data_IF_016231837025
#
_entry.id   IF_016231837025
#
_cell.length_a   1.000
_cell.length_b   1.000
_cell.length_c   1.000
_cell.angle_alpha   90.00
_cell.angle_beta   90.00
_cell.angle_gamma   90.00
#
_symmetry.space_group_name_H-M   'P 1'
#
loop_
_entity.id
_entity.type
_entity.pdbx_description
1 polymer ?
#
# COMPACT_ATOMS: atom_id res chain seq x y z
N UNK A 1 -30.53 25.95 12.68
CA UNK A 1 -30.29 25.56 11.14
C UNK A 1 -30.12 24.43 11.08
N UNK A 2 -31.01 24.52 9.61
CA UNK A 2 -31.57 23.42 8.84
C UNK A 2 -30.60 22.42 8.01
N UNK A 3 -29.95 21.74 8.71
CA UNK A 3 -29.37 20.28 8.20
C UNK A 3 -30.11 19.86 6.94
N UNK A 4 -29.45 19.46 5.59
CA UNK A 4 -29.95 18.72 4.68
C UNK A 4 -30.90 17.81 5.03
N UNK A 5 -31.74 17.16 4.80
CA UNK A 5 -32.66 15.89 4.56
C UNK A 5 -32.35 14.94 5.29
N UNK A 6 -31.88 14.23 6.79
CA UNK A 6 -31.15 13.06 7.02
C UNK A 6 -31.35 11.80 6.12
N UNK A 7 -30.22 10.91 5.49
CA UNK A 7 -30.67 9.68 5.23
C UNK A 7 -31.39 8.93 6.10
N UNK A 8 -31.93 7.47 6.06
CA UNK A 8 -32.46 6.78 6.98
C UNK A 8 -31.94 6.30 8.04
N UNK A 9 -30.64 6.82 8.24
CA UNK A 9 -29.56 6.35 9.32
C UNK A 9 -29.32 7.74 9.94
N UNK A 10 -29.89 8.67 9.43
CA UNK A 10 -29.74 9.90 10.45
C UNK A 10 -28.59 11.29 10.11
N UNK A 11 -28.07 10.80 9.23
CA UNK A 11 -27.11 11.65 8.73
C UNK A 11 -27.35 12.20 7.53
N UNK A 12 -26.81 13.33 7.14
CA UNK A 12 -27.00 14.45 6.76
C UNK A 12 -26.58 13.84 5.24
N UNK A 13 -27.49 14.09 4.36
CA UNK A 13 -27.04 14.25 2.69
C UNK A 13 -26.73 15.38 2.43
N UNK A 14 -25.31 14.90 1.24
CA UNK A 14 -24.37 15.74 1.32
C UNK A 14 -24.57 17.13 -0.06
N UNK A 15 -25.67 17.84 0.28
CA UNK A 15 -26.34 18.94 -0.44
C UNK A 15 -26.36 19.92 0.26
N UNK A 16 -24.79 20.77 0.31
CA UNK A 16 -24.42 21.90 0.87
C UNK A 16 -25.14 23.45 0.04
N UNK A 17 -25.30 24.15 -0.30
CA UNK A 17 -25.64 24.94 -0.68
C UNK A 17 -25.01 26.77 -0.17
N UNK A 18 -24.40 27.81 -0.82
CA UNK A 18 -23.93 28.81 -0.63
C UNK A 18 -22.77 29.15 0.12
N UNK A 19 -22.57 30.00 1.11
CA UNK A 19 -21.15 29.96 1.73
C UNK A 19 -20.85 28.82 2.56
N UNK A 20 -21.76 28.02 3.14
CA UNK A 20 -21.54 26.63 3.48
C UNK A 20 -20.99 25.71 2.97
N UNK A 21 -21.30 25.69 1.38
CA UNK A 21 -20.91 24.81 0.04
C UNK A 21 -19.05 25.25 -0.29
N UNK A 22 -19.07 26.35 -0.14
CA UNK A 22 -17.83 27.18 -0.36
C UNK A 22 -16.63 26.78 0.90
N UNK A 23 -17.25 26.93 1.81
CA UNK A 23 -16.58 26.37 3.07
C UNK A 23 -15.86 24.88 3.10
N UNK A 24 -17.12 24.13 2.52
CA UNK A 24 -16.81 22.58 2.59
C UNK A 24 -15.84 22.02 1.25
N UNK A 25 -15.87 22.61 0.51
CA UNK A 25 -14.96 22.35 -0.60
C UNK A 25 -13.66 22.02 -0.58
N UNK A 26 -12.79 21.23 -1.04
CA UNK A 26 -11.21 20.88 -1.16
C UNK A 26 -10.59 22.44 -1.31
N UNK A 27 -9.66 22.47 -0.48
CA UNK A 27 -8.48 23.61 -0.67
C UNK A 27 -8.42 24.22 -2.13
N UNK A 28 -8.74 25.51 -2.51
CA UNK A 28 -8.08 26.20 -4.04
C UNK A 28 -7.12 25.81 -4.04
N UNK A 29 -6.49 25.52 -4.86
CA UNK A 29 -5.42 25.57 -5.76
C UNK A 29 -4.21 24.84 -4.93
N UNK A 30 -4.67 23.65 -4.28
CA UNK A 30 -3.72 22.64 -3.75
C UNK A 30 -4.15 20.69 -4.38
N UNK A 31 -3.34 20.17 -4.47
CA UNK A 31 -3.47 19.35 -5.11
C UNK A 31 -4.49 18.49 -3.88
N UNK A 32 -5.19 17.28 -4.17
CA UNK A 32 -5.97 16.75 -3.15
C UNK A 32 -6.54 15.25 -3.59
N UNK A 33 -6.65 14.57 -2.48
CA UNK A 33 -7.49 13.43 -3.03
C UNK A 33 -8.63 12.88 -2.31
N UNK A 34 -9.77 12.26 -2.34
CA UNK A 34 -10.83 11.92 -1.85
C UNK A 34 -10.53 10.49 -1.51
N UNK A 35 -11.07 10.10 -0.43
CA UNK A 35 -11.46 8.79 -0.23
C UNK A 35 -12.95 8.13 -0.14
N UNK A 36 -13.86 7.58 -0.31
CA UNK A 36 -14.83 7.19 -0.08
C UNK A 36 -15.15 6.41 1.28
N UNK A 37 -16.47 7.20 1.93
CA UNK A 37 -16.89 6.71 3.22
C UNK A 37 -17.40 4.94 3.02
N UNK A 38 -17.34 4.63 1.56
CA UNK A 38 -17.93 2.91 1.49
C UNK A 38 -16.11 2.34 1.70
N UNK A 39 -15.03 3.28 1.04
CA UNK A 39 -13.67 2.62 0.96
C UNK A 39 -12.97 2.13 2.33
N UNK A 40 -13.22 3.72 3.26
CA UNK A 40 -12.78 3.54 4.43
C UNK A 40 -13.24 2.74 5.52
N UNK A 41 -14.51 2.11 5.19
CA UNK A 41 -15.68 1.36 6.63
C UNK A 41 -15.32 -0.08 5.64
N UNK A 42 -14.74 -0.43 4.65
CA UNK A 42 -14.69 -1.29 4.26
C UNK A 42 -13.40 -2.50 4.84
N UNK A 43 -13.90 -3.81 5.38
CA UNK A 43 -13.00 -5.00 5.99
C UNK A 43 -11.40 -4.67 5.24
N UNK A 44 -11.34 -4.22 3.79
CA UNK A 44 -10.06 -4.62 3.46
C UNK A 44 -9.51 -3.05 3.78
N UNK A 45 -10.12 -2.35 3.78
CA UNK A 45 -9.36 -0.60 4.31
C UNK A 45 -8.81 -1.33 6.01
N UNK A 46 -9.82 -1.43 6.84
CA UNK A 46 -9.66 -1.81 7.97
C UNK A 46 -8.62 -2.76 8.56
N UNK A 47 -8.09 -3.63 7.36
CA UNK A 47 -6.95 -4.69 7.22
C UNK A 47 -5.73 -4.02 7.32
N UNK A 48 -5.92 -3.26 6.73
CA UNK A 48 -4.24 -2.60 6.19
C UNK A 48 -3.70 -2.23 7.83
N UNK A 49 -2.29 -3.09 7.30
CA UNK A 49 -1.33 -2.70 8.39
C UNK A 49 -0.73 -0.93 8.14
N UNK A 50 0.91 -0.82 9.23
CA UNK A 50 0.56 0.62 8.74
C UNK A 50 1.83 0.79 7.91
N UNK A 51 1.86 -0.24 7.40
CA UNK A 51 2.95 0.38 6.47
C UNK A 51 2.48 -0.06 5.12
N UNK A 52 1.68 -0.69 5.06
CA UNK A 52 0.37 -0.73 3.99
C UNK A 52 -0.32 0.32 3.97
N UNK A 53 -0.71 0.93 4.70
CA UNK A 53 -1.31 2.44 4.92
C UNK A 53 -0.08 3.82 4.21
N UNK A 54 1.07 3.69 4.77
CA UNK A 54 2.29 4.58 4.34
C UNK A 54 2.47 4.29 3.20
N UNK A 55 2.40 2.98 2.40
CA UNK A 55 2.94 2.75 1.41
C UNK A 55 2.17 3.22 0.23
N UNK A 56 0.34 2.66 0.97
CA UNK A 56 -0.80 3.22 -0.36
C UNK A 56 -0.76 4.95 -0.12
N UNK A 57 -0.18 5.97 1.09
CA UNK A 57 0.30 7.66 1.09
C UNK A 57 1.01 8.02 0.28
N UNK A 58 2.18 7.10 0.43
CA UNK A 58 3.05 7.63 -0.65
C UNK A 58 2.94 7.46 -2.25
N UNK A 59 1.96 6.61 -2.38
CA UNK A 59 1.26 6.49 -4.11
C UNK A 59 0.43 7.52 -4.43
N UNK A 60 -0.43 7.63 -3.50
CA UNK A 60 -1.22 8.81 -3.76
C UNK A 60 -0.60 10.25 -3.66
N UNK A 61 0.14 10.22 -2.78
CA UNK A 61 1.13 11.93 -2.86
C UNK A 61 2.02 11.68 -4.32
N UNK A 62 2.81 10.45 -4.92
CA UNK A 62 3.25 10.48 -6.47
C UNK A 62 1.81 10.32 -7.45
N UNK A 63 0.49 10.11 -7.52
CA UNK A 63 -0.53 10.44 -8.23
C UNK A 63 -0.61 12.16 -7.99
N UNK A 64 -0.57 12.85 -7.09
CA UNK A 64 -1.21 14.35 -6.78
C UNK A 64 -0.16 15.00 -7.27
N UNK A 65 1.29 14.49 -7.23
CA UNK A 65 2.32 15.26 -7.62
C UNK A 65 2.31 15.16 -9.50
N UNK A 66 1.41 14.01 -10.00
CA UNK A 66 1.20 14.28 -11.31
C UNK A 66 -0.58 14.80 -11.74
N UNK A 67 -0.50 15.53 -11.36
CA UNK A 67 -2.35 15.80 -11.07
C UNK A 67 -3.52 15.05 -11.66
N UNK A 68 -2.86 13.39 -11.14
CA UNK A 68 -3.96 12.85 -11.28
C UNK A 68 -3.85 12.24 -12.40
N UNK A 69 -3.05 12.05 -12.99
CA UNK A 69 -3.12 11.96 -14.84
C UNK A 69 -2.33 10.49 -14.68
N UNK A 70 -1.19 9.87 -13.67
CA UNK A 70 -0.34 9.10 -14.17
C UNK A 70 -0.99 7.61 -13.22
N UNK A 71 -2.12 7.81 -13.27
CA UNK A 71 -2.24 6.87 -12.58
C UNK A 71 -2.22 5.07 -13.29
N UNK A 72 -1.60 4.31 -12.92
CA UNK A 72 -1.08 3.17 -13.78
C UNK A 72 0.46 2.94 -14.19
N UNK A 73 0.72 4.44 -13.84
CA UNK A 73 2.15 4.37 -14.22
C UNK A 73 3.06 5.32 -13.07
N UNK A 74 2.45 4.93 -11.84
CA UNK A 74 3.14 5.46 -10.39
C UNK A 74 4.10 4.77 -9.91
N UNK A 75 5.12 5.47 -10.10
CA UNK A 75 6.65 4.60 -9.83
C UNK A 75 7.44 4.99 -7.99
N UNK A 76 7.01 4.01 -7.12
CA UNK A 76 8.00 3.91 -6.00
C UNK A 76 9.23 4.10 -5.90
N UNK A 77 10.34 4.04 -5.70
CA UNK A 77 11.43 4.17 -5.72
C UNK A 77 11.78 3.25 -4.28
N UNK A 78 12.42 2.42 -3.82
CA UNK A 78 12.72 2.09 -2.12
C UNK A 78 13.48 3.07 -1.66
N UNK A 79 14.24 4.02 -1.97
CA UNK A 79 14.48 5.23 -1.23
C UNK A 79 13.35 6.30 -1.08
N UNK A 80 12.59 6.41 -1.82
CA UNK A 80 11.50 7.27 -1.74
C UNK A 80 10.56 6.68 -0.43
N UNK A 81 9.89 5.57 -0.75
CA UNK A 81 9.77 4.56 0.38
C UNK A 81 10.24 4.62 1.85
N UNK A 82 11.15 4.42 1.47
CA UNK A 82 12.41 4.97 3.13
C UNK A 82 11.91 6.51 3.76
N UNK A 83 12.15 6.68 2.88
CA UNK A 83 11.77 8.49 2.77
C UNK A 83 10.46 8.75 3.56
N UNK A 84 9.28 8.07 2.80
CA UNK A 84 7.48 8.34 3.76
C UNK A 84 7.95 7.16 4.78
N UNK A 85 8.96 6.57 5.55
CA UNK A 85 8.81 5.95 6.75
C UNK A 85 8.35 4.93 6.84
N UNK A 86 8.53 4.01 5.62
CA UNK A 86 8.55 2.24 5.53
C UNK A 86 9.90 1.87 5.94
N UNK A 87 10.34 0.56 6.66
CA UNK A 87 11.77 0.66 6.60
C UNK A 87 11.85 -0.64 5.76
N UNK A 88 13.04 -0.54 4.75
CA UNK A 88 13.61 -1.15 3.97
C UNK A 88 12.80 -2.67 3.68
N UNK A 89 13.30 -3.57 5.14
CA UNK A 89 12.80 -5.05 5.44
C UNK A 89 11.17 -5.22 4.84
N UNK A 90 10.44 -4.07 5.45
CA UNK A 90 8.75 -4.20 5.06
C UNK A 90 8.62 -3.74 4.10
N UNK A 91 8.96 -3.22 3.01
CA UNK A 91 8.44 -2.36 1.57
C UNK A 91 7.73 -3.44 0.65
N UNK A 92 8.44 -4.84 0.57
CA UNK A 92 8.25 -5.86 -0.12
C UNK A 92 6.96 -6.56 0.35
N UNK A 93 6.62 -6.62 2.07
CA UNK A 93 5.65 -7.09 2.83
C UNK A 93 4.39 -5.95 2.54
N UNK A 94 4.09 -4.72 2.71
CA UNK A 94 3.69 -3.54 2.23
C UNK A 94 3.08 -3.77 0.69
N UNK A 95 3.85 -3.52 0.13
CA UNK A 95 3.42 -3.97 -1.48
C UNK A 95 2.19 -5.06 -1.33
N UNK A 96 2.66 -6.55 -1.34
CA UNK A 96 1.98 -7.74 -1.55
C UNK A 96 0.98 -7.46 -0.57
N UNK A 97 1.16 -6.79 0.31
CA UNK A 97 -0.15 -6.76 1.30
C UNK A 97 -1.65 -5.78 0.64
N UNK A 98 -0.82 -4.72 0.33
CA UNK A 98 -1.78 -3.38 -0.33
C UNK A 98 -2.28 -4.28 -1.81
N UNK A 99 -1.68 -4.98 -2.00
CA UNK A 99 -1.89 -5.65 -3.75
C UNK A 99 -2.80 -6.46 -3.12
N UNK A 100 -2.66 -7.70 -2.09
CA UNK A 100 -3.65 -8.07 -1.75
C UNK A 100 -5.11 -8.16 -1.53
N UNK A 101 -5.18 -6.81 -0.57
CA UNK A 101 -6.29 -6.19 -0.47
C UNK A 101 -6.80 -5.73 -1.31
N UNK A 102 -6.53 -5.17 -2.81
CA UNK A 102 -7.36 -4.95 -3.94
C UNK A 102 -7.34 -3.76 -3.96
N UNK A 103 -5.93 -2.84 -3.15
CA UNK A 103 -5.96 -1.02 -3.18
C UNK A 103 -4.94 -0.58 -4.56
N UNK A 104 -3.79 -1.58 -4.62
CA UNK A 104 -3.02 -1.37 -5.90
C UNK A 104 -2.94 -2.16 -6.98
N UNK A 105 -2.99 -2.42 -8.15
CA UNK A 105 -2.12 -3.41 -9.22
C UNK A 105 -0.49 -2.93 -9.21
N UNK A 106 0.06 -4.00 -9.47
CA UNK A 106 1.55 -3.97 -10.09
C UNK A 106 1.44 -3.53 -11.58
N UNK A 107 1.12 -2.91 -11.91
CA UNK A 107 1.37 -2.66 -14.00
C UNK A 107 2.23 -3.54 -14.42
N UNK A 108 3.67 -2.99 -14.24
CA UNK A 108 5.06 -3.56 -13.92
C UNK A 108 5.62 -4.01 -13.28
N UNK A 109 6.33 -4.94 -12.56
CA UNK A 109 7.21 -5.70 -12.06
C UNK A 109 8.72 -5.10 -11.87
N UNK A 110 9.30 -4.31 -10.72
CA UNK A 110 10.28 -3.37 -10.94
C UNK A 110 11.40 -4.72 -11.33
N UNK A 111 12.58 -4.54 -11.33
CA UNK A 111 13.62 -4.97 -11.32
C UNK A 111 15.21 -4.94 -12.23
N UNK A 112 16.09 -5.33 -11.89
CA UNK A 112 17.49 -5.36 -12.52
C UNK A 112 17.17 -5.27 -14.02
N UNK A 113 17.36 -5.01 -14.88
CA UNK A 113 17.45 -5.29 -16.21
C UNK A 113 18.89 -4.47 -17.01
N UNK A 114 19.28 -4.96 -17.62
CA UNK A 114 20.68 -4.76 -18.31
C UNK A 114 21.22 -3.38 -17.75
N UNK A 115 21.84 -4.14 -16.57
CA UNK A 115 22.39 -3.35 -15.28
C UNK A 115 22.10 -1.85 -15.33
N UNK A 116 20.47 -1.37 -15.68
CA UNK A 116 19.82 -0.37 -14.95
C UNK A 116 18.90 -1.28 -13.64
N UNK A 117 18.26 -0.48 -12.71
CA UNK A 117 17.52 -0.85 -11.52
C UNK A 117 15.93 0.15 -12.22
N UNK A 118 15.37 -0.88 -12.65
CA UNK A 118 13.87 0.09 -13.19
C UNK A 118 12.86 -0.43 -11.64
N UNK A 119 12.15 0.26 -11.63
CA UNK A 119 11.43 1.29 -10.54
C UNK A 119 9.92 0.23 -11.05
N UNK A 120 9.22 -0.23 -9.89
CA UNK A 120 8.07 -0.67 -10.27
C UNK A 120 6.95 0.00 -10.30
N UNK A 121 5.98 -0.57 -10.95
CA UNK A 121 4.76 0.67 -11.63
C UNK A 121 3.37 0.31 -10.54
N UNK A 122 2.62 1.74 -10.49
CA UNK A 122 1.74 0.92 -9.68
C UNK A 122 0.27 1.39 -10.43
N UNK A 123 -1.38 0.85 -9.86
CA UNK A 123 -2.44 1.20 -10.38
C UNK A 123 -3.13 1.39 -9.10
N UNK A 124 -3.75 2.40 -8.75
CA UNK A 124 -4.49 2.70 -8.01
C UNK A 124 -5.80 2.37 -8.32
N UNK A 125 -6.44 1.15 -7.64
CA UNK A 125 -7.80 0.34 -8.19
C UNK A 125 -8.85 1.15 -7.75
N UNK A 126 -8.70 2.59 -7.35
CA UNK A 126 -10.26 3.48 -6.65
C UNK A 126 -10.31 4.88 -7.37
N UNK A 127 -8.83 4.79 -7.92
CA UNK A 127 -8.77 6.09 -8.76
C UNK A 127 -8.77 5.72 -10.68
N UNK A 128 -9.71 6.36 -11.46
CA UNK A 128 -9.63 6.28 -12.79
C UNK A 128 -8.29 6.05 -13.47
N UNK A 129 -7.84 5.71 -14.47
CA UNK A 129 -6.72 6.09 -15.69
C UNK A 129 -7.04 6.01 -16.47
N UNK A 130 -5.77 6.98 -17.31
CA UNK A 130 -5.83 7.76 -18.05
C UNK A 130 -5.64 7.14 -19.45
N UNK A 131 -5.70 6.85 -20.51
CA UNK A 131 -4.74 5.88 -21.61
C UNK A 131 -5.13 7.08 -22.97
N UNK A 132 -4.30 7.70 -23.59
CA UNK A 132 -4.32 8.69 -24.57
C UNK A 132 -5.43 9.61 -23.89
N UNK A 133 -6.85 9.85 -24.72
CA UNK A 133 -7.34 10.07 -24.82
C UNK A 133 -8.78 10.13 -23.78
N UNK A 134 -8.90 8.65 -23.56
CA UNK A 134 -9.83 7.94 -23.11
C UNK A 134 -9.20 7.55 -21.22
N UNK A 135 -10.66 8.46 -20.62
CA UNK A 135 -10.21 8.19 -19.29
C UNK A 135 -11.10 6.73 -18.91
N UNK A 136 -10.89 5.65 -18.16
CA UNK A 136 -11.29 4.53 -17.84
C UNK A 136 -11.88 4.78 -16.12
N UNK A 137 -13.28 4.04 -15.77
CA UNK A 137 -13.36 4.38 -14.59
C UNK A 137 -12.50 3.13 -13.33
N UNK A 138 -12.55 3.89 -12.31
CA UNK A 138 -12.17 2.93 -11.02
C UNK A 138 -12.85 1.41 -11.20
N UNK A 139 -11.57 0.41 -10.93
CA UNK A 139 -12.18 -0.74 -10.83
C UNK A 139 -12.41 -1.25 -9.60
N UNK A 140 -11.83 -0.60 -8.43
CA UNK A 140 -12.57 -0.66 -6.83
C UNK A 140 -12.06 -2.30 -6.45
N UNK A 141 -11.14 -2.59 -6.75
CA UNK A 141 -10.97 -4.29 -6.66
C UNK A 141 -11.16 -4.76 -5.18
N UNK A 142 -10.94 -3.53 -4.07
CA UNK A 142 -11.02 -3.72 -2.52
C UNK A 142 -12.02 -4.10 -1.89
N UNK A 143 -13.29 -3.90 -3.16
CA UNK A 143 -14.72 -4.26 -3.06
C UNK A 143 -14.51 -6.47 -2.80
N UNK A 144 -13.55 -6.78 -3.68
CA UNK A 144 -13.74 -8.24 -3.63
C UNK A 144 -13.04 -8.40 -2.55
N UNK A 145 -13.10 -8.03 -1.47
CA UNK A 145 -11.69 -8.63 -0.53
C UNK A 145 -12.81 -8.62 0.93
N UNK A 146 -13.22 -9.73 1.16
CA UNK A 146 -13.92 -10.32 2.26
C UNK A 146 -13.53 -10.41 3.58
N UNK A 147 -13.64 -10.58 4.64
CA UNK A 147 -13.39 -10.86 5.92
C UNK A 147 -12.86 -12.57 6.01
N UNK A 148 -13.34 -13.56 5.15
CA UNK A 148 -12.58 -14.73 5.08
C UNK A 148 -11.66 -14.70 4.55
N UNK A 149 -11.26 -14.16 3.23
CA UNK A 149 -10.13 -13.53 2.42
C UNK A 149 -8.75 -13.05 3.14
N UNK A 150 -9.32 -12.22 4.34
CA UNK A 150 -7.85 -11.57 5.04
C UNK A 150 -7.69 -12.34 6.08
N UNK A 151 -8.76 -13.58 6.68
CA UNK A 151 -8.43 -14.17 7.87
C UNK A 151 -7.44 -15.11 7.26
N UNK A 152 -7.73 -15.68 5.36
CA UNK A 152 -6.73 -16.55 4.69
C UNK A 152 -5.09 -16.17 4.86
N UNK A 153 -5.18 -14.66 4.32
CA UNK A 153 -3.95 -14.15 4.61
C UNK A 153 -3.03 -13.65 5.70
N UNK A 154 -4.24 -13.61 6.63
CA UNK A 154 -3.42 -13.64 7.79
C UNK A 154 -2.70 -14.97 8.46
N UNK A 155 -3.21 -16.25 7.89
CA UNK A 155 -2.71 -17.71 8.42
C UNK A 155 -1.35 -17.86 7.37
N UNK A 156 -1.25 -17.48 6.27
CA UNK A 156 -0.37 -17.77 4.88
C UNK A 156 0.35 -16.76 5.42
N UNK A 157 0.17 -15.74 6.38
CA UNK A 157 1.78 -14.67 6.64
C UNK A 157 2.43 -15.29 8.15
N UNK A 158 1.08 -15.96 8.60
CA UNK A 158 1.90 -16.35 10.38
C UNK A 158 2.66 -17.83 9.89
N UNK A 159 2.58 -18.79 8.75
CA UNK A 159 3.09 -19.63 8.49
C UNK A 159 4.17 -19.49 7.60
N UNK A 160 4.47 -18.20 7.09
CA UNK A 160 5.76 -17.44 6.37
C UNK A 160 6.92 -17.79 7.39
N UNK A 161 6.33 -16.37 8.25
CA UNK A 161 6.85 -16.33 9.48
C UNK A 161 7.43 -16.96 10.52
N UNK A 162 6.63 -18.36 10.31
CA UNK A 162 7.11 -19.21 11.11
C UNK A 162 8.27 -20.47 10.55
N UNK A 163 8.06 -20.29 9.02
CA UNK A 163 9.19 -21.29 8.13
C UNK A 163 10.89 -20.47 8.65
N UNK A 164 10.46 -18.81 8.32
CA UNK A 164 11.70 -18.24 8.39
C UNK A 164 12.29 -17.79 9.56
N UNK A 165 11.67 -18.46 10.76
CA UNK A 165 12.11 -18.95 11.77
C UNK A 165 12.43 -19.86 12.38
N UNK A 166 11.76 -20.89 11.84
CA UNK A 166 12.84 -22.39 11.72
C UNK A 166 13.83 -22.52 11.00
N UNK A 167 14.14 -21.48 9.68
CA UNK A 167 15.32 -21.75 8.77
C UNK A 167 16.31 -20.93 9.69
N UNK A 168 16.27 -19.56 9.71
CA UNK A 168 17.09 -19.04 10.65
C UNK A 168 18.00 -19.58 11.97
N UNK A 169 17.22 -20.65 12.52
CA UNK A 169 17.41 -21.22 13.88
C UNK A 169 18.10 -22.56 13.48
N UNK A 170 18.21 -23.25 12.20
CA UNK A 170 19.08 -24.21 11.89
C UNK A 170 19.99 -23.67 11.43
N UNK A 171 20.26 -22.23 10.67
CA UNK A 171 21.77 -22.04 10.59
C UNK A 171 22.30 -20.73 11.47
N UNK A 172 21.40 -20.82 12.48
CA UNK A 172 22.86 -20.17 13.98
C UNK A 172 22.75 -21.02 15.02
N UNK A 173 22.58 -21.95 14.49
CA UNK A 173 23.09 -23.48 15.41
C UNK A 173 24.84 -24.08 15.28
N UNK A 174 24.81 -23.28 14.11
CA UNK A 174 26.51 -23.59 13.64
C UNK A 174 27.64 -22.69 14.61
N UNK A 175 27.57 -23.12 15.52
CA UNK A 175 28.75 -22.85 16.55
C UNK A 175 30.00 -23.52 15.65
N UNK A 176 31.02 -22.08 14.96
CA UNK A 176 32.50 -23.18 14.53
C UNK A 176 33.17 -23.35 15.44
N UNK A 177 32.65 -24.71 15.76
CA UNK A 177 34.29 -25.17 17.05
C UNK A 177 35.42 -24.80 16.39
N UNK A 178 35.81 -23.80 16.74
CA UNK A 178 37.41 -23.60 16.30
C UNK A 178 38.00 -24.16 17.43
N UNK A 179 38.37 -25.15 17.36
CA UNK A 179 39.28 -26.03 18.15
C UNK A 179 40.57 -24.95 17.92
N UNK A 180 40.73 -24.33 18.72
CA UNK A 180 42.52 -23.72 18.79
C UNK A 180 43.23 -25.14 19.58
N UNK A 181 44.18 -25.16 18.25
CA UNK A 181 45.06 -26.21 18.43
C UNK A 181 46.16 -25.36 19.21
N UNK A 182 46.41 -25.67 20.51
CA UNK A 182 47.19 -25.12 21.45
C UNK A 182 49.28 -25.31 20.53
N UNK A 183 50.29 -23.83 20.52
CA UNK A 183 50.89 -23.90 19.87
C UNK A 183 51.91 -24.89 19.78
N UNK A 184 51.64 -25.75 20.83
CA UNK A 184 52.45 -26.36 22.00
C UNK A 184 52.67 -28.06 21.52
N UNK A 185 51.88 -28.14 20.24
CA UNK A 185 51.47 -29.75 20.01
C UNK A 185 51.60 -29.99 18.48
N UNK A 186 52.25 -28.91 17.68
CA UNK A 186 52.60 -28.98 16.25
C UNK A 186 54.26 -29.47 16.53
N UNK A 187 54.85 -30.54 15.61
CA UNK A 187 55.82 -31.65 15.76
C UNK A 187 57.43 -30.55 15.48
#
# INVERSE_FOLDING_TARGET
MAFGKANNTGRSSNKHNGNRGDALRPPKGQQWIWHTQEMLESPAWQALSIYARQFLGALEIEHMNHAGQANGRLMATYDQLVASGITRNKIRQAIEETEYLGFIEVTRPGGRWANSNQPSMYRLTYFGTIEGQHGFPPTNEWKKTTVKKIAAWKEILKHKRRRSRGSKNMFGSSTIETTIVPMEALP
#
